data_IF_301229294901
#
_entry.id   IF_301229294901
#
_cell.length_a   1.000
_cell.length_b   1.000
_cell.length_c   1.000
_cell.angle_alpha   90.00
_cell.angle_beta   90.00
_cell.angle_gamma   90.00
#
_symmetry.space_group_name_H-M   'P 1'
#
loop_
_entity.id
_entity.type
_entity.pdbx_description
1 polymer ?
#
# COMPACT_ATOMS: atom_id res chain seq x y z
N UNK A 1 18.90 2.47 6.70
CA UNK A 1 17.91 2.20 5.47
C UNK A 1 18.17 2.65 4.30
N UNK A 2 18.83 2.05 3.35
CA UNK A 2 19.26 2.19 1.95
C UNK A 2 18.23 1.69 1.03
N UNK A 3 17.28 1.71 0.11
CA UNK A 3 17.20 0.93 -1.02
C UNK A 3 15.28 1.44 -0.85
N UNK A 4 14.43 2.26 0.10
CA UNK A 4 13.39 2.07 0.26
C UNK A 4 13.24 4.02 -0.33
N UNK A 5 12.71 4.16 -1.10
CA UNK A 5 12.33 5.94 -1.03
C UNK A 5 11.04 6.42 -0.55
N UNK A 6 9.66 5.58 -0.31
CA UNK A 6 7.83 5.33 0.13
C UNK A 6 7.86 4.41 1.37
N UNK A 7 7.17 5.10 1.68
CA UNK A 7 7.02 4.65 2.97
C UNK A 7 5.34 4.77 2.69
N UNK A 8 4.23 3.86 2.52
CA UNK A 8 2.94 3.60 1.93
C UNK A 8 1.74 4.03 3.17
N UNK A 9 0.94 4.65 3.26
CA UNK A 9 0.03 4.75 4.12
C UNK A 9 -1.13 3.65 3.56
N UNK A 10 -1.59 3.36 4.86
CA UNK A 10 -2.79 2.19 4.97
C UNK A 10 -4.09 2.12 3.77
N UNK A 11 -4.62 4.02 3.12
CA UNK A 11 -5.47 4.44 2.42
C UNK A 11 -4.72 4.21 1.10
N UNK A 12 -3.55 4.70 0.83
CA UNK A 12 -2.28 4.17 -0.03
C UNK A 12 -3.13 3.29 -0.68
N UNK A 13 -2.53 2.00 0.15
CA UNK A 13 -2.16 0.56 0.04
C UNK A 13 -3.96 -0.10 -0.10
N UNK A 14 -5.01 0.22 0.58
CA UNK A 14 -6.52 0.00 0.35
C UNK A 14 -6.31 0.97 -1.06
N UNK A 15 -6.00 1.98 -1.09
CA UNK A 15 -6.77 2.65 -2.71
C UNK A 15 -6.35 2.02 -3.64
N UNK A 16 -4.70 1.44 -4.00
CA UNK A 16 -3.59 0.66 -4.85
C UNK A 16 -4.68 -0.63 -5.35
N UNK A 17 -4.65 -1.25 -3.74
CA UNK A 17 -5.43 -3.13 -4.20
C UNK A 17 -6.99 -2.57 -4.97
N UNK A 18 -7.56 -1.46 -4.36
CA UNK A 18 -9.32 -1.26 -4.78
C UNK A 18 -9.18 -0.84 -6.38
N UNK A 19 -8.15 -0.83 -6.57
CA UNK A 19 -7.83 0.32 -8.21
C UNK A 19 -8.47 1.34 -8.08
N UNK A 20 -8.67 2.49 -7.05
CA UNK A 20 -9.14 3.41 -6.82
C UNK A 20 -8.29 4.43 -7.71
N UNK A 21 -9.06 5.01 -8.73
CA UNK A 21 -8.26 6.16 -9.93
C UNK A 21 -7.52 6.74 -9.19
N UNK A 22 -7.83 7.53 -7.97
CA UNK A 22 -7.02 8.75 -7.36
C UNK A 22 -5.93 7.86 -6.54
N UNK A 23 -5.96 6.81 -6.03
CA UNK A 23 -4.57 5.87 -6.04
C UNK A 23 -3.32 5.84 -6.64
N UNK A 24 -4.08 4.74 -7.85
CA UNK A 24 -3.54 4.58 -9.18
C UNK A 24 -2.94 6.18 -9.91
N UNK A 25 -3.62 6.98 -9.53
CA UNK A 25 -2.78 8.51 -10.41
C UNK A 25 -1.91 9.02 -9.48
N UNK A 26 -2.19 8.72 -8.24
CA UNK A 26 -0.91 9.37 -7.07
C UNK A 26 0.34 8.38 -7.42
N UNK A 27 0.36 6.98 -7.29
CA UNK A 27 1.48 6.18 -8.11
C UNK A 27 1.88 6.51 -9.03
N UNK A 28 1.27 6.57 -10.13
CA UNK A 28 2.04 7.09 -11.47
C UNK A 28 2.81 8.26 -11.64
N UNK A 29 2.01 9.50 -11.05
CA UNK A 29 2.64 10.70 -11.14
C UNK A 29 3.40 11.13 -9.96
N UNK A 30 3.78 9.96 -9.23
CA UNK A 30 5.11 10.64 -8.12
C UNK A 30 6.23 9.44 -8.48
N UNK A 31 6.13 8.20 -9.70
CA UNK A 31 7.25 7.41 -9.86
C UNK A 31 7.16 6.30 -9.03
N UNK A 32 6.13 5.85 -8.50
CA UNK A 32 5.95 4.78 -7.23
C UNK A 32 6.46 3.80 -7.82
N UNK A 33 8.05 2.76 -7.40
CA UNK A 33 8.28 1.56 -7.38
C UNK A 33 7.86 0.68 -6.18
N UNK A 34 7.00 -0.31 -6.62
CA UNK A 34 7.12 -1.00 -5.55
C UNK A 34 7.89 -1.84 -4.55
N UNK A 35 8.96 -1.87 -5.59
CA UNK A 35 10.10 -2.61 -5.12
C UNK A 35 10.97 -1.52 -3.98
N UNK A 36 10.53 -0.52 -4.25
CA UNK A 36 11.60 0.37 -3.68
C UNK A 36 10.59 1.42 -2.29
N UNK A 37 9.39 0.75 -1.96
CA UNK A 37 8.26 0.78 -1.19
C UNK A 37 8.53 -0.08 -0.24
N UNK A 38 7.71 0.64 1.20
CA UNK A 38 7.29 -0.67 2.57
C UNK A 38 6.06 0.01 2.78
N UNK A 39 5.45 -0.81 4.07
CA UNK A 39 4.45 -0.25 4.51
C UNK A 39 5.02 -0.29 5.92
N UNK A 40 4.79 0.44 7.03
CA UNK A 40 4.85 0.55 8.30
C UNK A 40 3.87 -0.76 9.38
N UNK A 41 4.86 -1.17 10.55
CA UNK A 41 4.09 -2.89 10.53
C UNK A 41 2.64 -2.00 11.74
N UNK A 42 2.54 -0.79 11.60
CA UNK A 42 1.08 -0.39 12.05
C UNK A 42 0.10 -0.35 10.72
N UNK A 43 0.30 0.05 9.30
CA UNK A 43 -0.08 0.07 8.61
C UNK A 43 -0.85 -1.54 8.77
N UNK A 44 0.28 -2.45 8.36
CA UNK A 44 0.01 -4.13 8.58
C UNK A 44 -1.06 -4.23 9.55
N UNK A 45 -1.60 -4.02 10.95
CA UNK A 45 -1.84 -4.33 11.56
C UNK A 45 -3.27 -3.83 11.49
N UNK A 46 -3.34 -2.41 10.68
CA UNK A 46 -5.09 -1.62 10.46
C UNK A 46 -5.06 -2.38 9.24
N UNK A 47 -4.68 -3.17 8.40
CA UNK A 47 -4.78 -3.59 7.39
C UNK A 47 -5.54 -4.63 7.77
N UNK A 48 -4.96 -5.66 8.63
CA UNK A 48 -5.71 -6.83 9.22
C UNK A 48 -7.13 -6.41 10.25
N UNK A 49 -6.78 -5.82 11.22
CA UNK A 49 -8.20 -5.11 11.85
C UNK A 49 -9.23 -4.71 11.05
N UNK A 50 -9.15 -4.46 10.15
CA UNK A 50 -10.35 -3.69 9.06
C UNK A 50 -11.37 -4.39 8.31
N UNK A 51 -11.31 -5.47 8.54
CA UNK A 51 -11.78 -6.68 7.73
C UNK A 51 -10.88 -6.87 6.42
N UNK A 52 -9.55 -6.18 6.05
CA UNK A 52 -8.85 -6.17 4.86
C UNK A 52 -7.72 -7.92 4.90
N UNK A 53 -8.62 -8.65 5.58
CA UNK A 53 -7.28 -9.92 5.88
C UNK A 53 -7.69 -10.57 4.58
N UNK A 54 -8.96 -10.53 3.93
CA UNK A 54 -8.99 -10.72 1.95
C UNK A 54 -8.10 -10.40 1.08
N UNK A 55 -7.72 -9.56 1.47
CA UNK A 55 -6.12 -8.88 1.08
C UNK A 55 -5.05 -9.17 1.22
N UNK A 56 -4.51 -10.21 1.97
CA UNK A 56 -3.39 -10.74 2.57
C UNK A 56 -3.53 -12.26 1.95
N UNK A 57 -4.50 -12.77 1.49
CA UNK A 57 -4.75 -14.39 1.47
C UNK A 57 -4.36 -14.50 -0.26
N UNK A 58 -3.25 -15.35 -0.66
CA UNK A 58 -3.38 -15.56 -1.83
C UNK A 58 -3.54 -17.15 -1.22
N UNK A 59 -5.04 -17.58 -1.23
CA UNK A 59 -5.40 -19.07 -1.19
C UNK A 59 -6.58 -19.15 -2.05
#
# INVERSE_FOLDING_TARGET
MSGIDWLLDTNVVIGLFKERHAAVQLAKTRGLVLERAAVSQITRMELLLSGHNHLAKDD
#
